data_IF_000438328991
#
_entry.id   IF_000438328991
#
_cell.length_a   1.000
_cell.length_b   1.000
_cell.length_c   1.000
_cell.angle_alpha   90.00
_cell.angle_beta   90.00
_cell.angle_gamma   90.00
#
_symmetry.space_group_name_H-M   'P 1'
#
loop_
_entity.id
_entity.type
_entity.pdbx_description
1 polymer ?
#
# COMPACT_ATOMS: atom_id res chain seq x y z
N UNK A 1 -19.86 -14.95 4.04
CA UNK A 1 -19.09 -16.71 3.83
C UNK A 1 -18.04 -15.83 4.20
N UNK A 2 -17.59 -16.48 5.83
CA UNK A 2 -16.00 -16.44 6.20
C UNK A 2 -15.20 -17.45 5.22
N UNK A 3 -14.55 -17.10 4.42
CA UNK A 3 -13.68 -17.93 3.53
C UNK A 3 -13.04 -19.12 4.73
N UNK A 4 -12.90 -20.52 4.64
CA UNK A 4 -12.50 -21.35 5.35
C UNK A 4 -11.27 -20.79 5.73
N UNK A 5 -10.68 -21.11 7.10
CA UNK A 5 -9.38 -21.32 7.13
C UNK A 5 -8.41 -21.87 6.46
N UNK A 6 -7.54 -21.61 5.83
CA UNK A 6 -6.00 -22.06 5.03
C UNK A 6 -5.45 -22.96 5.88
N UNK A 7 -6.12 -24.09 6.53
CA UNK A 7 -5.51 -24.99 7.72
C UNK A 7 -3.64 -25.47 6.90
N UNK A 8 -3.00 -24.56 7.58
CA UNK A 8 -1.48 -24.68 6.52
C UNK A 8 -0.86 -25.79 8.32
N UNK A 9 -0.50 -26.48 7.89
CA UNK A 9 0.28 -27.82 8.40
C UNK A 9 1.79 -27.40 8.82
N UNK A 10 2.41 -27.41 9.98
CA UNK A 10 3.68 -27.04 10.66
C UNK A 10 4.71 -27.14 9.52
N UNK A 11 4.45 -28.78 8.59
CA UNK A 11 5.26 -29.12 8.13
C UNK A 11 5.17 -28.78 6.32
N UNK A 12 4.63 -27.95 5.89
CA UNK A 12 4.11 -26.85 4.70
C UNK A 12 4.97 -25.86 4.91
N UNK A 13 5.41 -25.00 6.22
CA UNK A 13 5.77 -24.07 6.62
C UNK A 13 7.56 -23.86 5.87
N UNK A 14 7.47 -23.21 4.84
CA UNK A 14 9.20 -22.67 4.39
C UNK A 14 10.06 -22.06 5.02
N UNK A 15 11.09 -21.97 5.75
CA UNK A 15 12.09 -20.92 6.25
C UNK A 15 13.13 -20.76 5.96
N UNK A 16 13.21 -18.89 5.84
CA UNK A 16 14.09 -17.96 5.32
C UNK A 16 14.62 -17.38 6.33
N UNK A 17 16.19 -17.47 6.27
CA UNK A 17 16.85 -16.12 7.30
C UNK A 17 16.51 -16.25 8.58
N UNK A 18 15.86 -17.60 9.01
CA UNK A 18 15.52 -18.02 10.32
C UNK A 18 14.01 -17.72 10.69
N UNK A 19 13.39 -17.18 9.47
CA UNK A 19 11.35 -16.93 9.86
C UNK A 19 10.65 -18.19 9.01
N UNK A 20 9.85 -17.86 9.99
CA UNK A 20 8.79 -18.91 8.47
C UNK A 20 8.07 -18.12 7.81
N UNK A 21 7.72 -18.99 6.69
CA UNK A 21 6.69 -18.18 5.68
C UNK A 21 5.44 -19.30 5.48
N UNK A 22 4.95 -18.60 4.84
CA UNK A 22 3.39 -19.62 4.55
C UNK A 22 4.10 -20.32 3.32
N UNK A 23 3.45 -21.41 3.01
CA UNK A 23 3.49 -22.24 1.74
C UNK A 23 3.48 -21.12 0.41
N UNK A 24 3.74 -21.35 -0.96
CA UNK A 24 3.47 -20.56 -1.72
C UNK A 24 2.17 -20.53 -2.37
N UNK A 25 1.11 -19.00 -2.45
CA UNK A 25 0.05 -19.55 -2.54
C UNK A 25 -0.21 -19.35 -4.17
N UNK A 26 -0.99 -20.69 -4.21
CA UNK A 26 -1.87 -21.02 -5.59
C UNK A 26 -1.93 -20.43 -6.17
N UNK A 27 -1.88 -19.68 -7.43
CA UNK A 27 -2.14 -19.46 -8.86
C UNK A 27 -3.64 -19.35 -9.65
N UNK A 28 -4.24 -18.38 -8.58
CA UNK A 28 -5.55 -18.30 -8.64
C UNK A 28 -6.18 -17.40 -10.23
N UNK A 29 -6.17 -17.44 -11.43
CA UNK A 29 -6.19 -16.75 -12.06
C UNK A 29 -7.67 -15.50 -12.48
N UNK A 30 -8.62 -16.71 -12.72
CA UNK A 30 -10.00 -17.12 -12.84
C UNK A 30 -10.32 -16.70 -11.52
N UNK A 31 -9.88 -16.38 -10.37
CA UNK A 31 -10.55 -16.05 -8.91
C UNK A 31 -10.04 -14.14 -9.35
N UNK A 32 -8.81 -14.07 -9.50
CA UNK A 32 -8.32 -13.01 -9.55
C UNK A 32 -8.81 -12.19 -11.19
N UNK A 33 -9.65 -12.61 -11.79
CA UNK A 33 -10.51 -12.34 -12.87
C UNK A 33 -12.03 -11.56 -12.39
N UNK A 34 -12.48 -12.98 -11.43
CA UNK A 34 -14.06 -12.60 -10.48
C UNK A 34 -13.84 -11.20 -9.71
N UNK A 35 -12.77 -11.49 -8.93
CA UNK A 35 -12.16 -10.43 -8.16
C UNK A 35 -12.03 -8.89 -8.71
N UNK A 36 -11.37 -8.72 -9.50
CA UNK A 36 -11.02 -7.90 -11.08
C UNK A 36 -12.87 -7.42 -11.41
N UNK A 37 -13.55 -8.22 -11.78
CA UNK A 37 -14.88 -7.86 -11.92
C UNK A 37 -15.51 -7.21 -10.67
N UNK A 38 -15.58 -8.35 -9.47
CA UNK A 38 -16.42 -7.15 -8.75
C UNK A 38 -16.05 -5.61 -7.96
N UNK A 39 -14.45 -5.38 -8.24
CA UNK A 39 -13.94 -3.99 -7.74
C UNK A 39 -14.43 -3.11 -9.30
N UNK A 40 -14.33 -3.86 -10.28
CA UNK A 40 -14.95 -3.08 -11.06
C UNK A 40 -16.89 -2.37 -10.82
N UNK A 41 -17.28 -3.37 -10.68
CA UNK A 41 -18.78 -3.46 -10.25
C UNK A 41 -18.77 -2.76 -9.06
N UNK A 42 -17.89 -2.58 -7.84
CA UNK A 42 -18.12 -1.81 -6.66
C UNK A 42 -16.51 -1.56 -6.02
N UNK A 43 -16.66 -0.29 -6.78
CA UNK A 43 -15.42 0.14 -6.90
C UNK A 43 -14.86 0.89 -5.07
N UNK A 44 -16.03 0.58 -4.17
CA UNK A 44 -15.31 0.82 -2.44
C UNK A 44 -14.90 -0.43 -2.35
N UNK A 45 -15.23 -1.69 -2.76
CA UNK A 45 -14.88 -3.08 -2.41
C UNK A 45 -13.10 -3.17 -2.13
N UNK A 46 -12.29 -2.17 -1.71
CA UNK A 46 -10.92 -2.37 -1.30
C UNK A 46 -10.31 -3.85 -1.32
N UNK A 47 -11.06 -4.97 -0.45
CA UNK A 47 -10.47 -6.08 -0.26
C UNK A 47 -10.48 -6.95 -1.56
N UNK A 48 -11.09 -6.67 -2.62
CA UNK A 48 -10.99 -7.34 -3.88
C UNK A 48 -9.96 -6.86 -4.52
N UNK A 49 -9.11 -5.97 -4.35
CA UNK A 49 -7.53 -5.33 -4.65
C UNK A 49 -6.64 -6.64 -3.91
N UNK A 50 -6.66 -6.73 -2.76
CA UNK A 50 -5.80 -7.59 -1.73
C UNK A 50 -6.50 -9.33 -2.45
N UNK A 51 -7.72 -9.54 -2.03
CA UNK A 51 -7.91 -10.91 -3.46
C UNK A 51 -7.02 -11.12 -5.05
N UNK A 52 -7.25 -9.64 -5.38
CA UNK A 52 -6.43 -9.84 -6.99
C UNK A 52 -5.09 -10.15 -6.82
N UNK A 53 -4.60 -9.29 -5.99
CA UNK A 53 -2.89 -9.20 -5.66
C UNK A 53 -2.60 -10.79 -4.24
N UNK A 54 -2.89 -11.44 -3.85
CA UNK A 54 -2.72 -12.31 -3.84
C UNK A 54 -2.31 -13.30 -4.06
N UNK A 55 -4.24 -13.67 -5.28
CA UNK A 55 -4.36 -14.77 -5.82
C UNK A 55 -3.24 -14.70 -7.34
N UNK A 56 -2.72 -13.65 -7.60
CA UNK A 56 -1.64 -13.81 -8.57
C UNK A 56 -0.04 -13.98 -8.22
N UNK A 57 -0.04 -13.39 -7.09
CA UNK A 57 1.60 -13.21 -6.15
C UNK A 57 2.73 -14.57 -6.18
N UNK A 58 2.03 -15.48 -6.83
CA UNK A 58 2.65 -16.72 -6.75
C UNK A 58 4.16 -16.46 -5.84
N UNK A 59 5.28 -16.81 -5.71
CA UNK A 59 6.04 -16.85 -4.81
C UNK A 59 6.59 -15.27 -4.51
N UNK A 60 6.42 -14.17 -5.16
CA UNK A 60 6.44 -13.10 -5.35
C UNK A 60 6.65 -12.26 -3.10
N UNK A 61 5.60 -13.44 -3.16
CA UNK A 61 5.59 -12.30 -1.31
C UNK A 61 6.85 -12.85 -0.29
N UNK A 62 7.39 -14.12 -0.60
CA UNK A 62 8.45 -14.90 -0.11
C UNK A 62 9.61 -14.20 -0.55
N UNK A 63 9.76 -13.83 -1.69
CA UNK A 63 10.81 -13.23 -2.34
C UNK A 63 11.27 -12.26 -2.06
N UNK A 64 9.94 -11.48 -1.63
CA UNK A 64 10.23 -9.64 -1.15
C UNK A 64 10.34 -9.84 0.42
N UNK A 65 9.87 -11.03 1.10
CA UNK A 65 10.15 -11.01 2.39
C UNK A 65 11.46 -11.55 3.03
N UNK A 66 12.07 -12.58 2.33
CA UNK A 66 13.28 -12.68 1.79
C UNK A 66 14.28 -11.57 2.31
N UNK A 67 14.21 -10.90 0.39
CA UNK A 67 14.77 -9.54 -0.04
C UNK A 67 14.74 -8.38 1.41
N UNK A 68 13.76 -8.60 2.13
CA UNK A 68 13.59 -7.53 3.28
C UNK A 68 14.24 -7.62 4.56
N UNK A 69 13.80 -9.09 4.96
CA UNK A 69 14.50 -9.48 5.95
C UNK A 69 16.00 -9.77 6.33
N UNK A 70 16.81 -10.10 4.84
CA UNK A 70 18.25 -9.80 4.61
C UNK A 70 18.45 -8.60 4.77
N UNK A 71 17.82 -7.38 4.80
CA UNK A 71 18.47 -5.61 5.55
C UNK A 71 18.15 -5.74 6.58
N UNK A 72 19.61 -5.00 7.42
CA UNK A 72 19.19 -4.62 8.90
C UNK A 72 18.22 -4.09 9.15
N UNK A 73 16.95 -3.36 8.26
CA UNK A 73 16.28 -2.47 9.06
C UNK A 73 14.77 -3.90 8.73
N UNK A 74 14.77 -4.27 7.69
CA UNK A 74 13.37 -5.14 7.81
C UNK A 74 13.55 -6.43 8.95
N UNK A 75 15.36 -6.66 9.49
CA UNK A 75 14.83 -7.98 10.14
C UNK A 75 14.50 -7.21 11.51
N UNK A 76 14.89 -6.46 12.14
CA UNK A 76 14.32 -5.02 13.26
C UNK A 76 12.77 -5.24 13.02
N UNK A 77 11.78 -4.79 11.67
CA UNK A 77 10.59 -5.17 11.57
C UNK A 77 9.89 -6.39 11.71
N UNK A 78 10.83 -7.45 11.30
CA UNK A 78 10.48 -8.88 11.59
C UNK A 78 10.12 -9.19 12.87
N UNK A 79 11.37 -8.85 13.50
CA UNK A 79 11.54 -9.08 15.37
C UNK A 79 10.90 -8.41 16.26
N UNK A 80 9.77 -6.93 15.53
CA UNK A 80 8.91 -6.67 16.08
C UNK A 80 9.66 -5.64 16.81
N UNK A 81 10.01 -5.15 16.99
CA UNK A 81 11.16 -3.58 17.46
C UNK A 81 10.70 -2.82 16.44
N UNK A 82 10.24 -2.53 15.61
CA UNK A 82 9.64 -1.56 14.61
C UNK A 82 8.19 -1.60 13.98
N UNK A 83 7.06 -1.05 14.89
CA UNK A 83 5.59 -0.73 14.27
C UNK A 83 5.24 0.22 13.82
N UNK A 84 5.27 0.20 12.27
CA UNK A 84 5.15 1.29 11.63
C UNK A 84 3.36 2.14 11.48
N UNK A 85 2.49 0.74 11.83
CA UNK A 85 1.39 1.50 12.22
C UNK A 85 1.12 2.06 13.69
N UNK A 86 1.89 1.99 14.18
CA UNK A 86 2.05 2.73 15.88
C UNK A 86 2.75 3.90 15.50
N UNK A 87 3.93 4.01 14.66
CA UNK A 87 4.84 5.53 14.18
C UNK A 87 3.68 6.48 13.66
N UNK A 88 3.09 5.43 12.46
CA UNK A 88 2.36 6.19 11.66
C UNK A 88 0.84 6.92 12.49
N UNK A 89 0.61 6.64 13.37
CA UNK A 89 -0.52 6.17 14.09
C UNK A 89 -0.68 7.70 14.96
N UNK A 90 0.60 7.83 15.56
CA UNK A 90 0.90 8.58 16.91
C UNK A 90 0.92 10.34 15.84
N UNK A 91 -0.24 10.67 15.59
CA UNK A 91 -0.31 12.31 14.36
C UNK A 91 0.27 12.91 15.84
N UNK A 92 -0.05 12.93 16.53
CA UNK A 92 0.18 14.04 17.85
C UNK A 92 1.89 14.52 18.04
N UNK A 93 3.01 13.44 17.81
CA UNK A 93 4.23 13.16 17.86
C UNK A 93 4.82 13.38 16.61
N UNK A 94 4.22 13.32 15.12
CA UNK A 94 4.37 14.00 14.00
C UNK A 94 4.11 15.10 13.70
N UNK A 95 3.40 15.88 14.56
CA UNK A 95 2.63 17.00 14.60
C UNK A 95 4.33 17.87 15.14
N UNK A 96 4.85 17.84 15.99
CA UNK A 96 5.70 18.18 16.63
C UNK A 96 7.43 18.40 15.59
N UNK A 97 7.40 17.18 14.21
CA UNK A 97 8.02 17.53 13.29
C UNK A 97 8.88 18.63 13.21
N UNK A 98 9.59 19.25 12.23
CA UNK A 98 10.41 20.37 11.81
C UNK A 98 9.30 21.04 10.60
N UNK A 99 8.62 21.81 10.61
CA UNK A 99 8.10 22.07 9.33
C UNK A 99 8.85 21.63 7.64
N UNK A 100 7.72 20.70 7.18
CA UNK A 100 8.36 20.57 5.35
C UNK A 100 9.45 19.21 5.87
N UNK A 101 9.19 18.72 7.40
CA UNK A 101 9.98 17.26 7.50
C UNK A 101 9.06 16.32 6.47
N UNK A 102 9.43 15.01 6.45
CA UNK A 102 8.77 13.90 6.06
C UNK A 102 7.30 13.71 6.66
N UNK A 103 7.42 13.37 8.30
CA UNK A 103 6.67 13.31 9.13
C UNK A 103 5.76 14.43 9.06
N UNK A 104 5.80 15.45 8.84
CA UNK A 104 5.26 16.45 8.88
C UNK A 104 4.27 16.51 7.58
N UNK A 105 4.84 16.52 6.48
CA UNK A 105 3.69 15.95 5.13
C UNK A 105 3.08 15.04 4.91
N UNK A 106 3.73 14.06 5.57
CA UNK A 106 2.68 12.69 5.89
C UNK A 106 1.19 13.07 6.57
N UNK A 107 1.45 13.42 8.15
CA UNK A 107 0.45 14.30 8.65
C UNK A 107 -0.61 15.09 7.50
N UNK A 108 -0.41 15.86 7.32
CA UNK A 108 -0.69 16.79 6.09
C UNK A 108 -1.74 16.14 5.37
N UNK A 109 -0.65 15.44 4.71
CA UNK A 109 -1.63 14.98 3.67
C UNK A 109 -3.15 13.96 4.41
N UNK A 110 -2.62 13.10 5.72
CA UNK A 110 -3.45 12.19 6.07
C UNK A 110 -5.07 13.18 6.42
N UNK A 111 -4.57 14.14 7.11
CA UNK A 111 -5.92 15.40 7.61
C UNK A 111 -6.40 15.45 6.75
N UNK A 112 -5.60 15.76 5.45
CA UNK A 112 -6.44 16.37 4.08
C UNK A 112 -7.40 15.55 3.49
N UNK A 113 -7.26 14.11 3.76
CA UNK A 113 -8.56 12.82 3.68
C UNK A 113 -9.67 12.66 4.74
N UNK A 114 -9.16 13.24 5.53
CA UNK A 114 -9.80 13.04 7.23
C UNK A 114 -9.97 11.93 7.48
N UNK A 115 -8.84 11.08 7.43
CA UNK A 115 -8.40 10.29 8.37
C UNK A 115 -7.78 10.31 9.66
N UNK A 116 -8.11 9.32 10.74
CA UNK A 116 -7.91 9.60 12.17
C UNK A 116 -6.18 8.69 12.29
N UNK A 117 -5.79 8.83 13.74
CA UNK A 117 -4.99 7.82 13.92
C UNK A 117 -5.48 6.27 14.56
N UNK A 118 -6.59 6.05 14.84
CA UNK A 118 -7.29 4.65 15.20
C UNK A 118 -7.60 4.52 13.54
N UNK A 119 -7.97 4.82 13.29
CA UNK A 119 -8.84 4.41 11.39
C UNK A 119 -7.62 3.79 10.75
N UNK A 120 -6.24 3.78 11.36
CA UNK A 120 -5.01 3.80 10.67
C UNK A 120 -4.53 2.46 11.44
N UNK A 121 -4.82 2.03 12.58
CA UNK A 121 -4.43 0.98 12.92
C UNK A 121 -5.64 -0.03 13.20
N UNK A 122 -6.68 0.75 12.92
CA UNK A 122 -7.94 -0.09 12.85
C UNK A 122 -7.44 -0.77 11.14
N UNK A 123 -7.18 -0.41 10.35
CA UNK A 123 -6.95 -1.00 8.77
C UNK A 123 -6.15 -1.79 8.72
N UNK A 124 -4.58 -1.70 9.61
CA UNK A 124 -4.02 -1.85 9.46
C UNK A 124 -4.03 -3.82 10.42
N UNK A 125 -4.77 -3.53 11.41
CA UNK A 125 -5.24 -4.63 12.15
C UNK A 125 -6.28 -5.92 10.93
N UNK A 126 -7.57 -5.05 10.40
CA UNK A 126 -8.04 -5.21 9.43
C UNK A 126 -7.34 -6.33 8.42
N UNK A 127 -5.98 -5.79 7.92
CA UNK A 127 -5.35 -6.19 6.92
C UNK A 127 -4.68 -7.78 7.21
N UNK A 128 -4.51 -7.92 8.52
CA UNK A 128 -3.65 -8.48 9.20
C UNK A 128 -4.78 -9.95 9.27
N UNK A 129 -5.77 -9.91 9.10
CA UNK A 129 -7.06 -10.65 9.49
C UNK A 129 -6.71 -12.45 8.14
N UNK A 130 -6.16 -12.99 9.25
CA UNK A 130 -6.27 -14.68 8.50
C UNK A 130 -5.34 -15.18 8.58
N UNK A 131 -4.27 -14.61 9.38
CA UNK A 131 -3.11 -15.35 9.86
C UNK A 131 -2.96 -15.29 11.49
N UNK A 132 -3.52 -14.87 12.10
CA UNK A 132 -3.55 -14.59 13.61
C UNK A 132 -3.79 -16.08 13.92
N UNK A 133 -4.00 -16.95 13.74
CA UNK A 133 -4.04 -18.94 14.47
C UNK A 133 -2.87 -19.56 13.99
N UNK A 134 -1.87 -18.22 13.06
CA UNK A 134 -0.36 -19.00 13.45
C UNK A 134 0.56 -18.09 13.95
N UNK A 135 0.99 -18.60 14.65
CA UNK A 135 1.82 -17.65 15.81
C UNK A 135 3.33 -18.21 15.34
N UNK A 136 3.44 -18.89 14.33
CA UNK A 136 4.46 -19.04 14.07
C UNK A 136 4.80 -18.09 12.62
N UNK A 137 3.87 -17.88 12.10
CA UNK A 137 3.62 -16.33 10.58
C UNK A 137 3.76 -15.10 11.51
N UNK A 138 4.56 -14.88 12.69
CA UNK A 138 3.87 -13.30 13.10
C UNK A 138 5.30 -12.35 12.46
N UNK A 139 5.94 -13.23 12.19
CA UNK A 139 7.10 -12.13 11.38
C UNK A 139 6.92 -12.03 10.24
N UNK A 140 6.26 -13.19 9.56
CA UNK A 140 6.04 -12.81 8.08
C UNK A 140 4.91 -11.86 8.03
N UNK A 141 3.91 -12.06 8.79
CA UNK A 141 2.83 -10.79 8.68
C UNK A 141 3.24 -9.49 9.29
N UNK A 142 3.85 -9.64 10.21
CA UNK A 142 4.74 -8.18 10.31
C UNK A 142 5.12 -7.13 9.21
N UNK A 143 6.01 -8.28 8.74
CA UNK A 143 6.65 -7.54 7.69
C UNK A 143 5.43 -7.09 6.22
N UNK A 144 4.60 -7.75 5.85
CA UNK A 144 3.12 -7.53 5.64
C UNK A 144 2.94 -6.61 5.47
N UNK A 145 2.04 -6.22 7.46
CA UNK A 145 1.60 -5.15 7.62
C UNK A 145 2.53 -3.90 7.45
N UNK A 146 3.80 -3.56 7.52
CA UNK A 146 5.26 -2.79 7.38
C UNK A 146 4.56 -2.58 6.29
N UNK A 147 4.71 -3.33 4.84
CA UNK A 147 4.39 -2.95 3.40
C UNK A 147 3.51 -2.15 3.59
N UNK A 148 2.02 -2.68 3.81
CA UNK A 148 0.28 -2.12 3.67
C UNK A 148 0.93 -0.77 4.11
N UNK A 149 1.01 -0.45 5.08
CA UNK A 149 1.14 0.56 5.96
C UNK A 149 2.22 2.33 5.36
N UNK A 150 3.08 0.86 4.93
CA UNK A 150 4.26 1.84 4.11
C UNK A 150 3.50 2.80 2.63
N UNK A 151 2.12 2.23 2.59
CA UNK A 151 1.86 2.67 1.13
C UNK A 151 1.54 3.83 1.03
N UNK A 152 0.54 4.85 1.76
CA UNK A 152 0.33 6.00 2.31
C UNK A 152 1.31 7.01 2.19
N UNK A 153 2.84 6.08 3.02
CA UNK A 153 3.81 7.11 3.50
C UNK A 153 4.10 7.28 1.88
N UNK A 154 4.21 6.19 1.10
CA UNK A 154 4.94 6.48 -0.45
C UNK A 154 3.90 7.26 -1.39
N UNK A 155 2.91 7.92 -1.12
CA UNK A 155 1.71 9.02 -1.36
C UNK A 155 2.79 10.41 -1.75
N UNK A 156 2.88 10.67 0.04
CA UNK A 156 4.12 11.45 0.06
C UNK A 156 5.25 11.56 -0.31
N UNK A 157 5.92 10.68 -0.56
CA UNK A 157 7.72 10.81 -0.97
C UNK A 157 7.41 11.17 -2.59
N UNK A 158 6.55 9.93 -2.96
CA UNK A 158 6.85 10.06 -4.58
C UNK A 158 5.89 11.28 -4.92
N UNK A 159 4.81 11.73 -4.19
CA UNK A 159 4.32 12.64 -4.59
C UNK A 159 3.07 12.68 -5.40
N UNK A 160 2.42 11.18 -5.73
CA UNK A 160 1.42 10.78 -6.11
C UNK A 160 -0.30 10.92 -5.20
N UNK A 161 -0.92 11.69 -5.22
CA UNK A 161 -1.71 11.88 -4.53
C UNK A 161 -2.76 10.50 -4.61
N UNK A 162 -3.78 11.33 -4.13
CA UNK A 162 -5.21 10.16 -3.76
C UNK A 162 -5.95 10.31 -5.00
N UNK A 163 -5.58 10.61 -6.03
CA UNK A 163 -7.04 10.95 -7.11
C UNK A 163 -6.70 9.36 -8.04
N UNK A 164 -7.63 8.96 -8.86
CA UNK A 164 -7.52 7.73 -9.27
C UNK A 164 -6.37 7.55 -10.11
N UNK A 165 -5.69 8.91 -10.77
CA UNK A 165 -4.48 8.28 -11.38
C UNK A 165 -3.14 8.28 -10.68
N UNK A 166 -3.37 9.70 -9.18
CA UNK A 166 -2.30 9.27 -8.71
C UNK A 166 -2.17 7.49 -7.75
N UNK A 167 -3.15 6.81 -7.30
CA UNK A 167 -3.27 5.44 -7.04
C UNK A 167 -2.34 4.71 -8.06
N UNK A 168 -3.22 4.57 -9.17
CA UNK A 168 -2.80 3.95 -10.19
C UNK A 168 -0.73 4.30 -10.26
N UNK A 169 -0.77 5.47 -10.43
CA UNK A 169 1.03 5.56 -10.60
C UNK A 169 1.29 5.25 -8.85
N UNK A 170 1.17 4.91 -7.68
CA UNK A 170 1.86 4.74 -6.79
C UNK A 170 1.82 3.28 -6.44
N UNK A 171 0.74 2.53 -7.35
CA UNK A 171 0.76 0.87 -7.25
C UNK A 171 1.96 1.09 -8.55
N UNK A 172 2.30 1.33 -9.44
CA UNK A 172 3.01 1.26 -10.31
C UNK A 172 4.26 1.34 -9.54
N UNK A 173 4.52 2.31 -9.10
CA UNK A 173 5.70 2.22 -8.23
C UNK A 173 6.27 1.13 -7.34
N UNK A 174 5.16 0.63 -6.55
CA UNK A 174 4.70 -0.29 -5.68
C UNK A 174 5.49 -1.49 -6.32
N UNK A 175 4.71 -1.57 -7.53
CA UNK A 175 5.28 -2.82 -8.43
C UNK A 175 6.72 -2.94 -8.46
N UNK A 176 7.15 -1.72 -9.27
CA UNK A 176 8.71 -2.11 -9.26
C UNK A 176 9.59 -2.43 -8.06
N UNK A 177 9.19 -2.01 -7.04
CA UNK A 177 10.02 -2.00 -5.48
C UNK A 177 9.42 -3.25 -5.04
N UNK A 178 8.54 -3.74 -4.89
CA UNK A 178 8.18 -5.26 -4.33
C UNK A 178 8.35 -6.44 -5.85
N UNK A 179 8.06 -6.17 -6.74
CA UNK A 179 8.05 -7.70 -8.05
C UNK A 179 6.89 -7.87 -7.98
N UNK A 180 5.72 -8.03 -6.93
CA UNK A 180 4.56 -8.67 -7.31
C UNK A 180 3.40 -8.47 -8.53
N UNK A 181 3.14 -9.65 -9.03
CA UNK A 181 2.71 -9.72 -10.72
C UNK A 181 1.45 -9.51 -10.83
N UNK A 182 0.61 -9.19 -9.26
CA UNK A 182 -0.97 -8.91 -9.07
C UNK A 182 -0.98 -7.83 -9.40
N UNK A 183 -0.04 -6.69 -9.14
CA UNK A 183 -0.21 -5.57 -9.53
C UNK A 183 -0.54 -5.04 -11.07
N UNK A 184 -0.18 -6.09 -11.72
CA UNK A 184 -0.15 -6.20 -12.95
C UNK A 184 -1.51 -5.49 -13.73
N UNK A 185 -2.53 -6.15 -13.18
CA UNK A 185 -3.97 -6.78 -13.69
C UNK A 185 -4.23 -5.19 -12.70
N UNK A 186 -4.24 -4.91 -12.14
CA UNK A 186 -5.04 -4.34 -11.14
C UNK A 186 -4.41 -2.71 -12.10
N UNK A 187 -3.16 -2.50 -11.82
CA UNK A 187 -2.64 -1.30 -13.04
C UNK A 187 -3.74 -1.15 -14.39
N UNK A 188 -3.28 -2.64 -15.26
CA UNK A 188 -3.94 -2.14 -16.50
C UNK A 188 -5.71 -2.08 -16.36
N UNK A 189 -6.50 -2.31 -15.34
CA UNK A 189 -7.53 -2.31 -15.57
C UNK A 189 -7.65 -0.86 -15.04
N UNK A 190 -6.98 0.04 -13.82
CA UNK A 190 -7.43 1.40 -13.86
C UNK A 190 -6.76 2.29 -14.88
N UNK A 191 -5.78 1.80 -15.23
CA UNK A 191 -5.27 2.51 -16.85
C UNK A 191 -6.13 2.39 -17.82
N UNK A 192 -6.97 1.27 -17.74
CA UNK A 192 -8.24 1.21 -18.93
C UNK A 192 -9.00 1.96 -18.30
N UNK A 193 -9.54 2.11 -17.56
CA UNK A 193 -10.51 2.41 -17.03
C UNK A 193 -10.69 3.67 -17.25
N UNK A 194 -10.14 4.83 -16.56
CA UNK A 194 -9.36 6.49 -17.32
C UNK A 194 -9.13 6.59 -18.49
N UNK A 195 -8.30 5.76 -19.55
CA UNK A 195 -8.48 5.93 -20.48
C UNK A 195 -9.91 5.77 -21.53
N UNK A 196 -11.03 4.76 -21.15
CA UNK A 196 -12.13 5.24 -21.46
C UNK A 196 -12.93 6.03 -21.14
N UNK A 197 -12.96 7.01 -19.56
CA UNK A 197 -13.74 8.13 -19.70
C UNK A 197 -13.10 9.38 -20.11
N UNK A 198 -11.21 9.61 -20.21
CA UNK A 198 -10.88 10.62 -20.70
C UNK A 198 -9.85 9.76 -21.20
N UNK A 199 -9.90 9.92 -22.77
CA UNK A 199 -9.25 8.97 -23.80
C UNK A 199 -7.90 9.87 -23.94
N UNK A 200 -7.90 11.16 -23.68
CA UNK A 200 -6.53 12.61 -23.85
C UNK A 200 -5.68 12.71 -23.22
N UNK A 201 -6.00 12.34 -21.81
CA UNK A 201 -5.51 12.65 -20.54
C UNK A 201 -3.83 11.60 -20.61
N UNK A 202 -2.70 12.46 -20.70
CA UNK A 202 -1.41 11.33 -20.90
C UNK A 202 -1.23 10.24 -19.72
N UNK A 203 -2.10 9.42 -19.01
CA UNK A 203 -1.88 8.85 -18.47
C UNK A 203 -1.15 7.46 -18.61
N UNK A 204 -0.39 7.23 -19.76
CA UNK A 204 0.21 6.13 -19.70
C UNK A 204 1.50 6.59 -20.03
N UNK A 205 1.82 8.03 -19.86
CA UNK A 205 3.28 8.47 -19.85
C UNK A 205 3.38 8.59 -18.35
N UNK A 206 2.11 9.31 -17.53
CA UNK A 206 2.61 9.20 -15.77
C UNK A 206 2.85 8.02 -15.16
N UNK A 207 2.38 7.02 -15.98
CA UNK A 207 2.46 5.68 -15.13
C UNK A 207 4.27 5.21 -16.14
N UNK A 208 4.40 5.59 -16.98
CA UNK A 208 5.74 5.09 -17.12
C UNK A 208 6.29 6.15 -16.59
N UNK A 209 6.56 7.01 -15.94
CA UNK A 209 7.31 7.83 -15.30
C UNK A 209 7.43 7.31 -14.01
N UNK A 210 6.13 7.21 -13.26
CA UNK A 210 6.45 6.03 -11.82
C UNK A 210 7.05 4.79 -12.01
N UNK A 211 7.04 4.02 -13.06
CA UNK A 211 7.69 2.89 -13.52
C UNK A 211 9.40 2.87 -13.20
N UNK A 212 9.65 4.44 -14.16
CA UNK A 212 10.89 4.95 -13.77
C UNK A 212 11.65 5.62 -12.68
N UNK A 213 10.90 6.01 -12.04
CA UNK A 213 11.25 6.47 -10.50
C UNK A 213 11.37 5.06 -10.07
N UNK A 214 10.20 4.30 -9.65
CA UNK A 214 10.52 2.91 -9.00
C UNK A 214 11.56 2.05 -9.49
N UNK A 215 12.39 2.08 -10.80
CA UNK A 215 13.32 1.60 -10.80
C UNK A 215 14.53 2.34 -10.64
N UNK A 216 14.90 3.61 -10.36
CA UNK A 216 15.67 4.69 -9.83
C UNK A 216 15.73 4.79 -8.47
N UNK A 217 14.98 4.41 -7.48
CA UNK A 217 15.15 4.52 -6.15
C UNK A 217 15.54 3.26 -5.59
N UNK A 218 16.53 3.24 -4.77
CA UNK A 218 17.53 1.92 -3.83
C UNK A 218 15.56 0.97 -3.18
N UNK A 219 15.85 0.09 -2.60
CA UNK A 219 14.86 -0.66 -2.35
C UNK A 219 14.31 0.01 -1.46
N UNK A 220 13.28 0.79 -1.48
CA UNK A 220 12.78 1.73 -0.51
C UNK A 220 12.25 1.29 0.90
N UNK A 221 12.07 0.05 0.87
CA UNK A 221 11.59 -0.34 2.80
C UNK A 221 12.72 -0.90 3.12
N UNK A 222 14.00 -1.20 2.74
CA UNK A 222 15.02 -1.12 3.59
C UNK A 222 15.61 0.09 4.67
N UNK A 223 15.05 1.10 3.98
CA UNK A 223 15.69 2.46 4.64
C UNK A 223 14.80 2.41 6.01
N UNK A 224 15.28 3.01 6.89
CA UNK A 224 15.21 3.41 8.44
C UNK A 224 13.65 4.70 8.23
N UNK A 225 12.79 3.96 8.32
CA UNK A 225 11.74 5.59 8.33
C UNK A 225 11.55 6.10 9.58
N UNK A 226 11.79 5.88 10.86
CA UNK A 226 11.53 6.60 11.65
C UNK A 226 12.84 7.90 11.80
N UNK A 227 13.86 7.67 11.05
CA UNK A 227 14.92 8.61 10.86
C UNK A 227 14.04 9.44 9.86
N UNK A 228 14.15 8.79 8.91
CA UNK A 228 13.70 9.64 7.33
C UNK A 228 12.15 10.65 7.72
N UNK A 229 11.50 10.05 8.57
CA UNK A 229 10.13 11.10 9.26
C UNK A 229 10.38 12.35 9.59
N UNK A 230 11.93 12.27 10.44
CA UNK A 230 12.34 13.71 10.91
C UNK A 230 13.15 14.63 10.22
N UNK A 231 13.37 13.96 9.25
CA UNK A 231 14.06 15.07 7.85
C UNK A 231 13.22 15.40 6.73
N UNK A 232 13.75 16.75 6.55
CA UNK A 232 13.40 17.25 4.94
C UNK A 232 12.73 16.89 4.38
N UNK A 233 11.16 16.98 3.66
CA UNK A 233 11.00 15.95 2.78
C UNK A 233 12.13 16.05 1.51
N UNK A 234 11.84 17.21 1.17
CA UNK A 234 13.28 17.97 0.27
C UNK A 234 15.07 17.13 -0.25
N UNK A 235 15.08 16.90 0.65
CA UNK A 235 16.44 16.53 1.60
C UNK A 235 16.12 14.56 1.38
N UNK A 236 15.26 13.78 1.64
CA UNK A 236 15.07 12.36 2.06
C UNK A 236 14.68 11.93 0.38
N UNK A 237 14.01 12.51 -0.29
CA UNK A 237 13.95 12.77 -1.88
C UNK A 237 15.49 12.86 -2.64
N UNK A 238 15.99 13.81 -2.58
CA UNK A 238 17.41 13.91 -3.42
C UNK A 238 18.29 12.98 -3.12
N UNK A 239 17.94 12.69 -1.47
CA UNK A 239 19.38 11.49 -1.03
C UNK A 239 18.67 10.26 -1.81
N UNK A 240 17.50 9.58 -1.65
CA UNK A 240 17.04 8.55 -2.08
C UNK A 240 16.47 8.49 -3.93
N UNK A 241 16.98 9.78 -4.31
CA UNK A 241 17.16 9.86 -6.08
C UNK A 241 15.82 9.62 -6.41
N UNK A 242 14.75 10.48 -5.55
CA UNK A 242 13.73 10.58 -6.49
C UNK A 242 13.71 11.07 -7.24
N UNK A 243 12.77 11.88 -8.52
CA UNK A 243 12.41 11.96 -9.54
C UNK A 243 10.80 12.90 -9.18
N UNK A 244 10.97 14.17 -9.72
CA UNK A 244 9.87 14.76 -9.79
C UNK A 244 8.52 14.09 -11.01
N UNK A 245 7.50 13.74 -10.33
CA UNK A 245 6.48 13.53 -11.11
C UNK A 245 5.69 14.21 -11.61
N UNK A 246 6.49 14.75 -12.83
CA UNK A 246 6.38 16.14 -13.79
C UNK A 246 4.97 16.04 -14.74
N UNK A 247 5.13 14.27 -15.44
CA UNK A 247 3.69 14.64 -16.40
C UNK A 247 2.83 14.38 -15.62
N UNK A 248 2.29 13.81 -14.07
CA UNK A 248 1.27 13.48 -13.52
C UNK A 248 0.75 14.79 -12.71
N UNK A 249 2.10 15.81 -12.10
CA UNK A 249 1.28 17.26 -11.68
C UNK A 249 1.08 18.20 -12.91
N UNK A 250 1.67 17.95 -14.31
CA UNK A 250 1.71 18.84 -15.60
C UNK A 250 0.02 18.65 -15.85
N UNK A 251 -1.08 17.15 -15.19
CA UNK A 251 -2.33 16.90 -15.34
C UNK A 251 -3.21 18.47 -14.85
N UNK A 252 -4.28 19.05 -15.03
CA UNK A 252 -5.01 19.29 -13.78
C UNK A 252 -5.74 19.01 -13.14
N UNK A 253 -5.81 19.91 -11.99
CA UNK A 253 -6.26 19.21 -10.66
C UNK A 253 -7.85 18.67 -11.09
N UNK A 254 -8.70 19.60 -11.83
CA UNK A 254 -10.27 18.67 -12.19
C UNK A 254 -10.09 18.00 -13.06
N UNK A 255 -9.17 18.03 -14.11
CA UNK A 255 -9.23 16.22 -14.72
C UNK A 255 -8.97 15.03 -13.77
N UNK A 256 -7.95 14.83 -12.79
CA UNK A 256 -7.40 14.28 -12.37
C UNK A 256 -8.37 13.95 -11.28
N UNK A 257 -9.48 14.23 -10.81
CA UNK A 257 -10.63 14.41 -9.53
C UNK A 257 -12.15 14.41 -10.77
N UNK A 258 -12.03 13.94 -11.65
CA UNK A 258 -13.55 14.22 -12.46
C UNK A 258 -13.00 12.33 -12.96
N UNK A 259 -12.34 11.78 -12.72
CA UNK A 259 -12.23 9.98 -13.38
C UNK A 259 -12.77 9.72 -12.40
N UNK A 260 -13.22 7.59 -12.85
CA UNK A 260 -13.44 6.95 -11.57
C UNK A 260 -14.42 7.61 -10.29
N UNK A 261 -14.99 8.49 -10.56
CA UNK A 261 -15.67 9.16 -9.77
C UNK A 261 -16.87 7.43 -8.69
N UNK A 262 -17.09 7.53 -7.90
CA UNK A 262 -17.57 6.67 -7.14
C UNK A 262 -19.53 7.19 -7.65
N UNK A 263 -20.29 6.29 -7.73
CA UNK A 263 -21.60 6.43 -7.99
C UNK A 263 -22.34 6.79 -6.54
N UNK A 264 -21.81 6.81 -5.64
CA UNK A 264 -22.56 6.89 -4.59
C UNK A 264 -21.50 7.30 -3.50
N UNK A 265 -22.68 8.68 -2.78
CA UNK A 265 -22.02 9.83 -2.11
C UNK A 265 -21.43 9.51 -0.64
N UNK A 266 -21.31 8.30 -0.29
CA UNK A 266 -20.63 7.76 0.75
C UNK A 266 -19.43 8.02 1.35
N UNK A 267 -18.79 9.36 2.13
CA UNK A 267 -17.36 9.51 2.32
C UNK A 267 -17.02 8.29 3.46
N UNK A 268 -15.68 8.30 3.19
CA UNK A 268 -14.78 7.33 3.72
C UNK A 268 -15.25 7.70 5.63
N UNK A 269 -15.51 8.98 5.90
CA UNK A 269 -15.82 9.32 7.44
C UNK A 269 -17.24 8.89 7.64
N UNK A 270 -18.13 8.96 6.92
CA UNK A 270 -19.21 8.48 7.10
C UNK A 270 -19.51 7.09 7.38
N UNK A 271 -18.72 6.27 6.59
CA UNK A 271 -18.28 4.69 7.00
C UNK A 271 -17.90 4.74 8.25
N UNK A 272 -16.72 5.37 8.43
CA UNK A 272 -16.10 5.57 9.71
C UNK A 272 -17.29 5.90 10.94
N UNK A 273 -17.63 6.52 10.95
CA UNK A 273 -19.01 7.19 11.86
C UNK A 273 -19.91 5.93 11.74
N UNK A 274 -20.43 5.33 10.90
CA UNK A 274 -21.63 3.78 10.95
C UNK A 274 -21.01 3.03 11.69
N UNK A 275 -19.58 2.75 11.14
CA UNK A 275 -18.75 1.90 12.21
C UNK A 275 -18.39 1.97 13.89
N UNK A 276 -17.94 3.41 14.35
CA UNK A 276 -18.47 3.64 15.49
C UNK A 276 -19.57 3.37 15.98
N UNK A 277 -20.75 4.07 15.74
CA UNK A 277 -21.84 3.98 16.17
C UNK A 277 -22.42 2.31 15.96
N UNK A 278 -22.29 1.60 15.41
CA UNK A 278 -22.54 0.10 15.25
C UNK A 278 -21.95 -0.70 16.49
N UNK A 279 -20.14 0.03 16.90
CA UNK A 279 -19.31 -0.90 18.20
C UNK A 279 -19.94 -0.56 19.41
N UNK A 280 -21.44 0.73 19.34
CA UNK A 280 -21.61 1.49 20.74
C UNK A 280 -22.90 0.78 20.80
N UNK A 281 -23.60 0.41 20.13
CA UNK A 281 -25.07 -0.53 20.55
C UNK A 281 -24.50 -1.83 20.63
#
# INVERSE_FOLDING_TARGET
MKQAPIEISAEDLVYVEGFATPPSPEFRPLHALVSAVKLILNKDDTRQVFEVVTALSKDSSRRLFEKFVSTPYGRRVAEGEVKLEEILGDFASLRTYPEGSFGKAYVDFMDEAGFTPQGLIDAADEAGVGMEDYPELDAFRRVFTHLEVSHDLWHVITGYGRDPLGEICNLVFTRRQTGNPGLRLIVFMGLSAIKLERWSMPILKAARQAAEMGDKVDFLLQHDVEALLKRPLAEVRADLGFIEPTVYDAIPYADKHSVLRPKVKATQSEREQTKGLAQAA
#
